data_IF_743009896934
#
_entry.id   IF_743009896934
#
_cell.length_a   1.000
_cell.length_b   1.000
_cell.length_c   1.000
_cell.angle_alpha   90.00
_cell.angle_beta   90.00
_cell.angle_gamma   90.00
#
_symmetry.space_group_name_H-M   'P 1'
#
loop_
_entity.id
_entity.type
_entity.pdbx_description
1 polymer ?
#
# COMPACT_ATOMS: atom_id res chain seq x y z
N UNK A 1 1.60 39.51 -25.71
CA UNK A 1 0.39 39.11 -25.51
C UNK A 1 0.00 37.59 -25.40
N UNK A 2 -0.47 37.20 -26.46
CA UNK A 2 -0.69 35.61 -26.29
C UNK A 2 0.08 34.61 -26.10
N UNK A 3 1.62 34.94 -26.40
CA UNK A 3 2.21 33.98 -25.98
C UNK A 3 2.89 34.27 -24.38
N UNK A 4 2.93 35.38 -23.56
CA UNK A 4 3.28 36.05 -22.42
C UNK A 4 2.02 35.32 -21.73
N UNK A 5 1.05 35.51 -22.27
CA UNK A 5 0.01 34.77 -21.29
C UNK A 5 0.03 33.18 -21.21
N UNK A 6 0.10 32.72 -22.25
CA UNK A 6 0.31 31.00 -22.35
C UNK A 6 1.57 30.57 -20.98
N UNK A 7 2.50 31.80 -21.60
CA UNK A 7 3.67 31.18 -20.35
C UNK A 7 3.27 30.96 -19.07
N UNK A 8 2.49 32.28 -19.02
CA UNK A 8 2.10 32.83 -17.21
C UNK A 8 1.14 31.73 -16.88
N UNK A 9 0.08 30.91 -17.82
CA UNK A 9 -1.18 29.96 -17.37
C UNK A 9 -0.02 28.49 -17.25
N UNK A 10 0.88 28.68 -17.73
CA UNK A 10 1.69 27.36 -17.61
C UNK A 10 2.73 26.82 -16.41
N UNK A 11 3.11 28.55 -16.31
CA UNK A 11 3.77 28.91 -14.82
C UNK A 11 3.21 28.53 -13.76
N UNK A 12 1.68 28.90 -14.05
CA UNK A 12 0.93 28.87 -12.50
C UNK A 12 0.04 27.36 -12.65
N UNK A 13 -0.28 26.68 -13.65
CA UNK A 13 -0.26 24.94 -13.52
C UNK A 13 0.77 24.29 -12.87
N UNK A 14 2.34 24.67 -13.22
CA UNK A 14 3.19 24.30 -12.94
C UNK A 14 3.70 24.50 -11.54
N UNK A 15 3.31 25.69 -11.06
CA UNK A 15 3.46 26.03 -9.17
C UNK A 15 2.39 25.68 -8.28
N UNK A 16 1.19 25.63 -9.27
CA UNK A 16 0.21 24.60 -8.53
C UNK A 16 0.18 23.15 -8.09
N UNK A 17 0.47 22.80 -9.37
CA UNK A 17 0.79 21.36 -9.22
C UNK A 17 1.99 21.19 -8.30
N UNK A 18 3.17 21.42 -8.31
CA UNK A 18 4.23 21.47 -7.02
C UNK A 18 3.84 21.77 -5.90
N UNK A 19 3.14 22.73 -5.44
CA UNK A 19 2.77 22.79 -4.47
C UNK A 19 1.86 21.52 -4.09
N UNK A 20 0.89 21.51 -4.74
CA UNK A 20 -0.35 20.08 -4.38
C UNK A 20 0.48 18.95 -4.32
N UNK A 21 1.43 18.39 -5.20
CA UNK A 21 2.36 17.27 -4.82
C UNK A 21 3.38 17.41 -3.73
N UNK A 22 4.15 18.59 -3.51
CA UNK A 22 4.68 18.57 -2.30
C UNK A 22 3.91 18.68 -0.67
N UNK A 23 2.86 18.93 -0.78
CA UNK A 23 1.85 19.35 0.16
C UNK A 23 1.13 17.33 0.13
N UNK A 24 1.21 16.87 -0.48
CA UNK A 24 0.69 15.19 -0.55
C UNK A 24 1.70 14.26 -0.35
N UNK A 25 2.74 15.10 -0.51
CA UNK A 25 4.19 13.92 -0.32
C UNK A 25 4.60 13.92 1.17
N UNK A 26 3.65 15.06 1.58
CA UNK A 26 4.53 15.37 3.08
C UNK A 26 3.14 15.14 4.04
N UNK A 27 2.56 13.77 4.23
CA UNK A 27 1.25 13.75 5.17
C UNK A 27 1.16 14.19 6.29
N UNK A 28 0.01 14.62 7.06
CA UNK A 28 0.00 14.74 8.65
C UNK A 28 0.29 13.51 9.21
N UNK A 29 0.56 13.90 10.49
CA UNK A 29 0.99 12.90 11.12
C UNK A 29 -0.56 12.03 12.18
N UNK A 30 -0.75 11.07 11.48
CA UNK A 30 -2.10 10.71 12.26
C UNK A 30 -1.77 10.39 13.97
N UNK A 31 -1.75 10.58 14.67
CA UNK A 31 -1.95 10.15 16.08
C UNK A 31 -3.03 9.17 16.76
N UNK A 32 -2.47 7.87 17.36
CA UNK A 32 -3.51 6.84 17.30
C UNK A 32 -3.25 6.16 18.71
N UNK A 33 -4.17 5.52 19.64
CA UNK A 33 -4.15 5.21 21.10
C UNK A 33 -2.97 4.12 20.87
N UNK A 34 -2.53 3.94 22.07
CA UNK A 34 -1.78 1.63 21.85
C UNK A 34 -2.70 1.08 21.61
N UNK A 35 -2.30 -0.18 21.01
CA UNK A 35 -2.77 -0.70 20.15
C UNK A 35 -3.39 -2.19 21.62
N UNK A 36 -4.36 -2.15 22.19
CA UNK A 36 -4.49 -2.71 23.12
C UNK A 36 -3.88 -4.82 22.85
N UNK A 37 -3.33 -5.15 23.71
CA UNK A 37 -2.40 -6.51 23.41
C UNK A 37 -1.15 -6.38 22.15
N UNK A 38 -1.13 -5.09 21.86
CA UNK A 38 0.13 -5.42 21.41
C UNK A 38 1.48 -4.79 21.95
N UNK A 39 2.55 -5.16 21.70
CA UNK A 39 3.66 -5.08 21.74
C UNK A 39 4.51 -3.95 20.88
N UNK A 40 4.91 -2.79 21.43
CA UNK A 40 5.56 -1.87 20.23
C UNK A 40 6.87 -1.77 19.49
N UNK A 41 7.15 -1.55 18.49
CA UNK A 41 8.47 -2.47 18.34
C UNK A 41 9.36 -0.99 17.30
N UNK A 42 10.34 -1.31 17.37
CA UNK A 42 11.17 -0.12 16.44
C UNK A 42 12.08 -1.03 15.80
N UNK A 43 12.17 -0.44 14.35
CA UNK A 43 13.44 -1.31 13.51
C UNK A 43 13.49 0.16 12.18
N UNK A 44 14.31 -0.30 11.49
CA UNK A 44 15.09 0.38 10.15
C UNK A 44 14.62 0.22 9.04
N UNK A 45 13.95 0.88 8.18
CA UNK A 45 14.12 0.70 6.68
C UNK A 45 15.56 -0.13 6.03
N UNK A 46 15.36 -0.86 5.05
CA UNK A 46 16.56 -0.74 4.03
C UNK A 46 17.58 0.33 3.95
N UNK A 47 16.71 1.81 3.75
CA UNK A 47 17.47 2.78 3.49
C UNK A 47 18.08 3.68 4.91
N UNK A 48 17.72 3.06 6.24
CA UNK A 48 17.91 3.95 7.05
C UNK A 48 16.98 4.49 7.96
N UNK A 49 15.59 4.51 7.60
CA UNK A 49 14.62 5.60 7.88
C UNK A 49 14.39 4.60 9.23
N UNK A 50 14.07 5.15 10.20
CA UNK A 50 13.81 4.56 11.58
C UNK A 50 12.07 4.59 11.21
N UNK A 51 11.91 3.23 11.66
CA UNK A 51 10.11 3.23 11.63
C UNK A 51 9.85 2.25 12.81
N UNK A 52 8.35 2.93 13.23
CA UNK A 52 7.73 2.23 14.39
C UNK A 52 6.44 1.23 13.86
N UNK A 53 6.49 0.28 14.84
CA UNK A 53 5.30 -1.02 14.55
C UNK A 53 4.70 -1.50 15.98
N UNK A 54 3.80 -2.10 15.29
CA UNK A 54 3.38 -3.21 16.83
C UNK A 54 3.58 -4.51 16.52
N UNK A 55 3.15 -5.27 17.17
CA UNK A 55 3.45 -6.47 17.31
C UNK A 55 2.18 -7.72 18.21
N UNK A 56 1.23 -8.54 16.96
CA UNK A 56 0.56 -9.05 18.06
C UNK A 56 0.81 -10.53 17.65
N UNK A 57 1.31 -11.11 19.01
CA UNK A 57 1.50 -12.20 19.22
C UNK A 57 0.53 -13.40 18.97
N UNK A 58 0.70 -14.10 17.54
CA UNK A 58 -0.37 -15.60 17.83
C UNK A 58 0.35 -16.48 18.60
N UNK A 59 -0.01 -17.68 17.98
CA UNK A 59 0.15 -19.24 18.20
C UNK A 59 1.87 -19.09 17.70
N UNK A 60 2.23 -19.53 18.70
CA UNK A 60 3.62 -19.69 18.49
C UNK A 60 4.79 -20.24 17.01
N UNK A 61 3.77 -20.63 17.08
CA UNK A 61 4.22 -21.88 15.47
C UNK A 61 3.69 -21.04 13.77
N UNK A 62 2.56 -19.89 14.11
CA UNK A 62 1.88 -19.32 12.99
C UNK A 62 2.81 -18.56 12.60
N UNK A 63 2.51 -18.62 10.89
CA UNK A 63 2.76 -17.11 10.10
C UNK A 63 2.62 -15.96 10.54
N UNK A 64 3.62 -15.23 10.16
CA UNK A 64 3.51 -13.89 10.72
C UNK A 64 2.74 -13.12 9.06
N UNK A 65 1.73 -12.03 9.38
CA UNK A 65 1.31 -10.78 8.31
C UNK A 65 2.07 -9.66 8.58
N UNK A 66 2.41 -8.97 7.76
CA UNK A 66 2.65 -7.54 7.69
C UNK A 66 1.87 -7.13 7.21
N UNK A 67 1.34 -5.62 7.70
CA UNK A 67 0.38 -4.81 7.54
C UNK A 67 0.60 -3.20 7.28
N UNK A 68 0.35 -3.31 6.32
CA UNK A 68 0.76 -1.92 5.66
C UNK A 68 -0.27 -0.48 5.30
N UNK A 69 -0.68 -0.03 6.16
CA UNK A 69 -1.36 0.98 6.08
C UNK A 69 -2.05 2.26 4.63
N UNK A 70 -2.69 2.90 4.41
CA UNK A 70 -3.03 3.71 3.30
C UNK A 70 -1.96 4.78 3.54
N UNK A 71 -2.27 5.75 2.45
CA UNK A 71 -1.72 7.58 2.18
C UNK A 71 -2.49 7.80 3.14
N UNK A 72 -1.71 8.93 4.25
CA UNK A 72 -2.51 10.13 5.31
C UNK A 72 -3.20 8.69 6.38
N UNK A 73 -2.96 7.55 6.44
CA UNK A 73 -3.10 7.16 7.52
C UNK A 73 -2.24 6.25 8.53
N UNK A 74 -2.69 5.61 9.53
CA UNK A 74 -1.25 4.76 10.20
C UNK A 74 -1.77 3.50 10.70
N UNK A 75 -0.89 3.01 11.39
CA UNK A 75 -1.48 1.40 11.96
C UNK A 75 -2.70 1.34 12.42
N UNK A 76 -3.36 2.58 12.99
CA UNK A 76 -5.24 2.33 13.45
C UNK A 76 -5.82 2.03 12.34
N UNK A 77 -5.89 2.27 10.88
CA UNK A 77 -6.57 1.62 9.80
C UNK A 77 -6.66 -0.07 9.90
N UNK A 78 -5.03 -0.22 9.99
CA UNK A 78 -4.91 -1.99 9.69
C UNK A 78 -5.32 -2.38 11.25
N UNK A 79 -5.37 -2.20 12.21
CA UNK A 79 -5.29 -2.75 13.52
C UNK A 79 -6.85 -3.34 13.83
N UNK A 80 -7.85 -2.96 13.29
CA UNK A 80 -8.88 -3.82 13.78
C UNK A 80 -8.86 -5.56 13.00
N UNK A 81 -8.49 -5.05 11.40
CA UNK A 81 -8.20 -6.56 10.75
C UNK A 81 -7.12 -7.32 11.39
N UNK A 82 -6.00 -6.78 12.11
CA UNK A 82 -4.98 -7.53 12.40
C UNK A 82 -5.24 -7.94 13.65
N UNK A 83 -6.18 -7.52 14.59
CA UNK A 83 -6.49 -8.23 15.55
C UNK A 83 -7.66 -9.33 15.08
N UNK A 84 -8.10 -9.18 14.34
CA UNK A 84 -8.78 -10.40 13.79
C UNK A 84 -8.06 -11.74 13.43
N UNK A 85 -7.49 -11.15 12.55
CA UNK A 85 -6.31 -12.31 12.30
C UNK A 85 -5.69 -13.01 13.12
N UNK A 86 -5.00 -12.10 14.00
CA UNK A 86 -4.20 -12.60 15.37
C UNK A 86 -5.27 -13.47 16.47
N UNK A 87 -6.64 -13.45 16.45
CA UNK A 87 -7.70 -13.99 16.88
C UNK A 87 -7.90 -15.39 16.16
N UNK A 88 -7.32 -15.62 15.05
CA UNK A 88 -7.47 -16.72 14.50
C UNK A 88 -6.18 -17.44 14.15
N UNK A 89 -5.08 -16.93 14.42
CA UNK A 89 -4.16 -17.62 15.31
C UNK A 89 -2.40 -17.19 14.94
N UNK A 90 -2.66 -16.33 13.87
CA UNK A 90 -1.74 -15.48 13.05
C UNK A 90 -0.97 -14.49 13.81
N UNK A 91 0.49 -14.56 13.76
CA UNK A 91 1.57 -13.51 14.22
C UNK A 91 0.94 -12.14 13.53
N UNK A 92 1.20 -10.80 14.15
CA UNK A 92 1.28 -9.54 13.31
C UNK A 92 1.94 -8.74 13.64
N UNK A 93 2.82 -7.93 12.36
CA UNK A 93 3.51 -6.84 12.24
C UNK A 93 3.11 -6.00 11.45
N UNK A 94 2.30 -4.49 12.24
CA UNK A 94 1.99 -3.71 11.70
C UNK A 94 2.82 -2.85 11.93
N UNK A 95 2.77 -1.52 10.49
CA UNK A 95 4.18 -0.56 10.72
C UNK A 95 3.23 0.25 9.98
N UNK A 96 3.86 1.12 10.67
CA UNK A 96 3.79 3.10 10.30
C UNK A 96 4.68 2.93 9.31
N UNK A 97 4.29 3.41 8.13
CA UNK A 97 5.44 3.86 6.71
C UNK A 97 5.78 5.03 7.04
N UNK A 98 7.07 4.77 6.58
CA UNK A 98 7.47 6.43 6.18
C UNK A 98 6.86 7.59 6.34
N UNK A 99 7.43 8.45 6.87
CA UNK A 99 6.68 9.51 6.86
C UNK A 99 5.26 9.77 7.39
N UNK A 100 4.68 8.78 8.14
CA UNK A 100 3.22 8.60 8.87
C UNK A 100 3.27 8.22 9.97
N UNK A 101 2.16 8.32 10.87
CA UNK A 101 2.26 7.80 12.11
C UNK A 101 3.00 8.35 12.82
N UNK A 102 4.13 7.38 13.75
CA UNK A 102 5.59 7.26 14.93
C UNK A 102 6.52 6.91 13.85
N UNK A 103 6.72 6.65 12.33
CA UNK A 103 7.82 6.33 12.16
C UNK A 103 8.67 7.84 11.13
N UNK A 104 9.49 7.89 11.11
CA UNK A 104 10.72 8.84 10.58
C UNK A 104 10.45 8.80 9.24
N UNK A 105 10.80 9.97 8.63
CA UNK A 105 10.94 10.19 7.74
C UNK A 105 10.14 11.29 6.77
N UNK A 106 10.27 12.49 6.00
CA UNK A 106 9.63 13.38 5.33
C UNK A 106 8.71 13.65 4.78
N UNK A 107 8.88 12.21 3.76
CA UNK A 107 7.89 12.36 2.48
C UNK A 107 7.70 11.12 1.70
N UNK A 108 6.33 10.70 1.75
CA UNK A 108 6.23 9.74 0.96
C UNK A 108 6.20 9.20 -0.46
N UNK A 109 6.46 8.55 -1.45
CA UNK A 109 6.49 8.39 -2.43
C UNK A 109 5.14 7.38 -3.06
N UNK A 110 3.99 7.49 -2.19
CA UNK A 110 2.98 6.30 -2.38
C UNK A 110 3.10 5.07 -2.97
N UNK A 111 3.74 4.32 -2.39
CA UNK A 111 3.92 3.32 -2.77
C UNK A 111 5.68 2.41 -3.31
N UNK A 112 6.25 3.51 -3.68
CA UNK A 112 7.89 3.28 -4.13
C UNK A 112 8.82 3.20 -3.58
N UNK A 113 9.31 4.16 -2.82
CA UNK A 113 10.12 4.28 -1.57
C UNK A 113 9.93 3.12 -0.53
N UNK A 114 8.21 2.88 -0.05
CA UNK A 114 7.82 1.99 0.82
C UNK A 114 8.08 0.73 0.96
N UNK A 115 8.82 0.17 -0.07
CA UNK A 115 8.87 -0.90 -0.24
C UNK A 115 9.82 -1.20 0.57
N UNK A 116 11.04 -0.48 0.79
CA UNK A 116 12.10 -0.46 1.75
C UNK A 116 11.68 -0.73 3.31
N UNK A 117 10.93 0.03 3.59
CA UNK A 117 10.34 0.08 4.65
C UNK A 117 9.58 -1.76 5.03
N UNK A 118 9.26 -2.00 3.85
CA UNK A 118 8.22 -3.86 4.26
C UNK A 118 10.26 -4.40 3.98
N UNK A 119 11.23 -4.00 3.09
CA UNK A 119 12.48 -5.01 3.51
C UNK A 119 12.70 -5.26 5.07
N UNK A 120 12.90 -3.77 5.42
CA UNK A 120 13.41 -3.43 6.82
C UNK A 120 12.25 -4.53 8.30
N UNK A 121 11.08 -4.53 7.50
CA UNK A 121 10.16 -5.30 8.62
C UNK A 121 10.54 -6.94 8.05
N UNK A 122 10.78 -7.17 7.05
CA UNK A 122 11.40 -8.43 6.79
C UNK A 122 12.48 -9.12 7.31
N UNK A 123 13.74 -7.86 7.61
CA UNK A 123 14.61 -7.99 8.24
C UNK A 123 14.46 -7.99 9.89
N UNK A 124 13.86 -7.38 10.82
CA UNK A 124 13.54 -7.15 11.88
C UNK A 124 12.93 -8.56 11.82
N UNK A 125 11.86 -8.74 11.30
CA UNK A 125 11.43 -10.51 11.43
C UNK A 125 12.22 -11.35 11.71
N UNK A 126 13.19 -11.48 10.87
CA UNK A 126 13.88 -12.93 11.19
C UNK A 126 14.54 -12.54 11.89
N UNK A 127 15.41 -11.47 12.82
CA UNK A 127 15.51 -11.11 14.05
C UNK A 127 14.71 -12.09 15.32
N UNK A 128 13.49 -11.63 15.52
CA UNK A 128 12.69 -11.54 16.66
C UNK A 128 11.95 -12.65 16.20
N UNK A 129 11.61 -13.58 15.15
CA UNK A 129 11.01 -14.75 14.91
C UNK A 129 11.80 -16.35 15.76
N UNK A 130 11.39 -16.75 16.68
CA UNK A 130 12.20 -17.67 17.85
C UNK A 130 12.46 -19.27 16.87
N UNK A 131 11.82 -18.94 15.41
CA UNK A 131 11.68 -20.47 15.25
C UNK A 131 12.47 -20.17 13.68
N UNK A 132 12.76 -21.49 12.67
CA UNK A 132 12.74 -21.35 11.28
C UNK A 132 12.21 -20.62 10.52
N UNK A 133 12.56 -19.93 9.23
CA UNK A 133 11.61 -18.92 8.64
C UNK A 133 10.75 -19.32 7.78
N UNK A 134 9.45 -19.00 8.41
CA UNK A 134 7.88 -19.14 7.85
C UNK A 134 7.76 -18.69 7.04
N UNK A 135 6.14 -18.79 6.11
CA UNK A 135 5.99 -17.83 4.95
C UNK A 135 5.39 -16.54 5.42
N UNK A 136 5.66 -15.49 5.27
CA UNK A 136 5.26 -14.16 5.79
C UNK A 136 4.33 -13.99 4.46
N UNK A 137 2.99 -13.39 5.17
CA UNK A 137 2.10 -13.04 4.57
C UNK A 137 2.13 -11.52 4.39
N UNK A 138 1.10 -10.76 3.67
CA UNK A 138 1.03 -8.97 3.63
C UNK A 138 -0.27 -8.83 3.34
N UNK A 139 -0.72 -7.73 4.24
CA UNK A 139 -1.80 -7.34 3.42
C UNK A 139 -1.88 -5.41 3.59
N UNK A 140 -2.24 -5.37 2.44
CA UNK A 140 -1.76 -3.75 2.58
C UNK A 140 -2.97 -3.03 1.71
N UNK A 141 -3.09 -1.47 2.16
CA UNK A 141 -4.22 -0.77 1.51
C UNK A 141 -4.41 0.11 0.80
N UNK A 142 -4.51 0.45 -0.27
CA UNK A 142 -4.25 1.33 -0.85
C UNK A 142 -2.96 1.86 -1.31
N UNK A 143 -2.44 2.66 -0.62
CA UNK A 143 -0.65 3.56 -0.90
C UNK A 143 -0.10 1.71 -0.54
N UNK A 144 -0.46 1.32 0.92
CA UNK A 144 0.09 0.24 1.46
C UNK A 144 -0.13 -1.26 0.67
N UNK A 145 -1.33 -1.47 -0.52
CA UNK A 145 -1.55 -2.57 -1.31
C UNK A 145 -0.66 -2.51 -2.55
N UNK A 146 -0.42 -1.23 -2.87
CA UNK A 146 0.75 -0.75 -4.04
C UNK A 146 2.05 -0.95 -3.52
N UNK A 147 2.42 -1.13 -2.45
CA UNK A 147 3.33 -1.08 -1.88
C UNK A 147 3.73 -2.73 -1.38
N UNK A 148 2.82 -3.36 -0.90
CA UNK A 148 2.91 -4.26 -1.07
C UNK A 148 2.92 -5.37 -2.19
N UNK A 149 2.17 -5.38 -3.30
CA UNK A 149 2.54 -5.82 -4.29
C UNK A 149 3.92 -5.60 -5.19
N UNK A 150 4.41 -4.52 -4.53
CA UNK A 150 5.82 -4.25 -5.66
C UNK A 150 6.66 -4.92 -4.70
N UNK A 151 6.40 -4.89 -3.22
CA UNK A 151 7.66 -5.56 -2.36
C UNK A 151 7.84 -7.27 -2.85
N UNK A 152 6.40 -7.68 -2.51
CA UNK A 152 6.64 -9.02 -3.19
C UNK A 152 7.14 -9.10 -4.44
N UNK A 153 7.13 -8.37 -5.47
CA UNK A 153 7.83 -9.28 -6.57
C UNK A 153 9.34 -8.63 -6.58
N UNK A 154 9.76 -8.18 -5.36
CA UNK A 154 11.36 -8.30 -5.23
C UNK A 154 12.11 -9.12 -4.08
N UNK A 155 11.03 -9.80 -3.08
CA UNK A 155 11.08 -10.75 -2.23
C UNK A 155 10.69 -12.10 -1.70
N UNK A 156 10.77 -12.82 -2.18
CA UNK A 156 9.82 -14.36 -2.34
C UNK A 156 9.48 -14.22 -0.19
N UNK A 157 10.36 -14.14 0.79
CA UNK A 157 9.99 -14.35 1.61
C UNK A 157 8.21 -13.65 2.37
N UNK A 158 7.82 -12.88 1.16
CA UNK A 158 6.71 -12.48 0.92
C UNK A 158 5.61 -13.82 0.15
N UNK A 159 5.24 -14.80 0.97
CA UNK A 159 4.74 -15.77 0.25
C UNK A 159 3.13 -16.02 -0.30
N UNK A 160 2.56 -14.78 0.40
CA UNK A 160 1.39 -14.95 -0.05
C UNK A 160 0.67 -13.30 0.25
N UNK A 161 -0.11 -12.58 -1.33
CA UNK A 161 -0.28 -11.04 -0.84
C UNK A 161 -2.07 -10.56 -0.91
N UNK A 162 -2.51 -10.10 0.04
CA UNK A 162 -3.57 -9.28 0.10
C UNK A 162 -3.21 -7.76 -0.36
N UNK A 163 -3.90 -7.35 -1.57
CA UNK A 163 -4.13 -6.04 -1.98
C UNK A 163 -5.17 -5.62 -2.19
N UNK A 164 -5.53 -4.55 -0.95
CA UNK A 164 -6.87 -3.47 -1.30
C UNK A 164 -7.13 -2.58 -1.41
N UNK A 165 -7.70 -2.25 -2.84
CA UNK A 165 -7.71 -1.13 -3.85
C UNK A 165 -6.13 -0.58 -3.96
N UNK A 166 -5.14 -1.16 -4.87
CA UNK A 166 -4.18 -1.23 -6.05
C UNK A 166 -4.16 -0.07 -6.95
N UNK A 167 -3.23 0.73 -7.17
CA UNK A 167 -3.65 1.40 -8.05
C UNK A 167 -3.01 0.42 -9.17
N UNK A 168 -3.60 0.81 -10.47
CA UNK A 168 -2.94 -0.08 -11.69
C UNK A 168 -0.90 0.30 -11.84
N UNK A 169 -0.96 1.98 -11.79
CA UNK A 169 0.23 2.45 -12.25
C UNK A 169 0.25 3.56 -11.37
N UNK A 170 1.15 3.70 -10.84
CA UNK A 170 1.48 5.23 -10.27
C UNK A 170 0.73 6.51 -11.14
N UNK A 171 1.35 6.01 -12.41
CA UNK A 171 1.15 7.21 -13.38
C UNK A 171 -0.58 7.39 -13.92
N UNK A 172 -0.81 5.95 -13.77
CA UNK A 172 -2.45 5.97 -13.93
C UNK A 172 -3.24 6.44 -12.54
N UNK A 173 -2.75 6.58 -11.70
CA UNK A 173 -3.46 7.12 -10.31
C UNK A 173 -3.06 9.20 -10.25
N UNK A 174 -2.04 8.87 -10.59
CA UNK A 174 -1.80 10.94 -11.02
C UNK A 174 -2.92 11.41 -12.23
N UNK A 175 -2.53 10.52 -13.15
CA UNK A 175 -3.91 11.03 -14.40
C UNK A 175 -5.19 11.07 -13.68
N UNK A 176 -5.65 9.83 -13.06
CA UNK A 176 -7.26 9.76 -12.51
C UNK A 176 -7.29 11.14 -11.65
N UNK A 177 -5.89 11.47 -10.69
CA UNK A 177 -6.44 12.24 -9.94
C UNK A 177 -6.69 13.73 -10.12
N UNK A 178 -5.98 14.06 -11.25
CA UNK A 178 -6.14 15.21 -12.18
C UNK A 178 -7.44 15.09 -12.93
N UNK A 179 -7.74 14.20 -13.57
CA UNK A 179 -9.42 14.37 -13.61
C UNK A 179 -10.30 14.50 -13.10
N UNK A 180 -10.35 14.26 -12.01
CA UNK A 180 -11.44 14.08 -10.37
C UNK A 180 -11.76 15.48 -9.91
N UNK A 181 -10.65 16.42 -10.53
CA UNK A 181 -11.05 17.82 -9.84
C UNK A 181 -10.46 18.84 -10.97
N UNK A 182 -9.88 18.98 -12.06
CA UNK A 182 -9.18 20.05 -13.18
C UNK A 182 -9.85 20.00 -14.16
N UNK A 183 -11.22 18.97 -14.39
CA UNK A 183 -11.58 19.81 -16.03
C UNK A 183 -10.97 19.57 -17.60
N UNK A 184 -11.05 20.55 -18.03
CA UNK A 184 -10.42 20.96 -19.56
C UNK A 184 -8.71 20.87 -19.00
N UNK A 185 -8.36 21.29 -17.95
CA UNK A 185 -6.89 21.44 -17.37
C UNK A 185 -6.60 19.81 -16.80
N UNK A 186 -7.24 19.01 -16.99
CA UNK A 186 -6.16 17.82 -16.28
C UNK A 186 -5.42 17.29 -16.99
N UNK A 187 -5.18 17.28 -18.58
CA UNK A 187 -3.96 17.30 -19.35
C UNK A 187 -3.01 17.62 -19.02
N UNK A 188 -2.65 18.67 -18.99
CA UNK A 188 -1.75 19.70 -18.51
C UNK A 188 -1.48 19.37 -16.66
N UNK A 189 -2.53 18.99 -15.95
CA UNK A 189 -2.29 18.91 -14.49
C UNK A 189 -1.62 17.57 -14.25
N UNK A 190 -1.65 16.27 -15.00
CA UNK A 190 -1.36 15.38 -15.02
C UNK A 190 -0.16 15.61 -15.34
N UNK A 191 0.26 15.88 -16.66
CA UNK A 191 1.88 16.06 -16.56
C UNK A 191 3.05 17.02 -15.85
N UNK A 192 1.95 17.66 -15.55
CA UNK A 192 2.76 18.82 -14.30
C UNK A 192 2.92 17.82 -13.41
N UNK A 193 2.13 16.79 -12.80
CA UNK A 193 2.10 15.80 -11.58
C UNK A 193 3.42 15.01 -11.86
N UNK A 194 3.59 14.19 -13.15
CA UNK A 194 3.88 13.24 -13.64
C UNK A 194 5.68 13.51 -13.31
N UNK A 195 5.96 14.99 -13.97
CA UNK A 195 7.26 15.41 -14.04
C UNK A 195 7.49 15.80 -12.82
N UNK A 196 6.81 16.40 -12.21
CA UNK A 196 7.17 16.84 -10.60
C UNK A 196 7.97 15.50 -9.74
N UNK A 197 7.03 14.42 -9.80
CA UNK A 197 7.31 13.48 -9.26
C UNK A 197 8.86 12.44 -9.92
N UNK A 198 8.65 12.71 -11.05
CA UNK A 198 10.15 12.25 -11.96
C UNK A 198 11.28 12.83 -10.84
N UNK A 199 11.03 14.64 -11.12
CA UNK A 199 11.85 15.28 -10.72
C UNK A 199 12.79 15.17 -9.05
N UNK A 200 11.83 14.46 -8.22
CA UNK A 200 11.78 14.39 -6.80
C UNK A 200 12.07 13.08 -6.22
N UNK A 201 11.65 11.60 -7.39
CA UNK A 201 11.71 10.57 -6.80
C UNK A 201 12.76 9.94 -7.77
N UNK A 202 13.21 10.22 -9.06
CA UNK A 202 14.05 10.28 -10.11
C UNK A 202 13.33 9.25 -10.81
N UNK A 203 12.49 8.99 -10.77
CA UNK A 203 11.20 7.08 -11.27
C UNK A 203 10.26 7.84 -12.21
N UNK A 204 10.20 7.22 -13.16
CA UNK A 204 8.61 7.99 -13.72
C UNK A 204 7.74 7.09 -13.13
N UNK A 205 6.43 7.54 -12.92
CA UNK A 205 5.13 7.21 -12.12
C UNK A 205 5.19 5.67 -12.97
N UNK A 206 4.60 6.03 -14.04
CA UNK A 206 4.46 4.92 -14.70
C UNK A 206 5.20 3.39 -15.08
N UNK A 207 6.24 3.53 -14.78
CA UNK A 207 7.32 1.98 -14.37
C UNK A 207 7.21 1.69 -12.72
N UNK A 208 6.26 2.35 -12.24
CA UNK A 208 5.80 2.14 -10.52
C UNK A 208 4.28 1.32 -11.01
N UNK A 209 4.21 0.12 -10.84
CA UNK A 209 3.88 -0.69 -11.95
C UNK A 209 2.94 -1.86 -10.72
N UNK A 210 2.19 -2.09 -9.82
CA UNK A 210 1.63 -3.32 -9.09
C UNK A 210 1.01 -4.24 -9.92
N UNK A 211 0.35 -3.71 -11.39
CA UNK A 211 0.24 -4.46 -12.51
C UNK A 211 1.33 -5.56 -12.72
N UNK A 212 2.81 -4.88 -13.42
CA UNK A 212 3.67 -5.20 -13.53
C UNK A 212 4.09 -6.37 -12.84
N UNK A 213 4.53 -5.92 -11.11
CA UNK A 213 4.62 -6.32 -9.95
C UNK A 213 3.96 -7.68 -9.84
N UNK A 214 2.53 -7.76 -10.14
CA UNK A 214 1.62 -9.00 -10.30
C UNK A 214 2.03 -9.92 -10.71
N UNK A 215 2.28 -10.01 -12.19
CA UNK A 215 2.52 -10.80 -12.67
C UNK A 215 4.06 -11.48 -12.99
N UNK A 216 4.79 -11.14 -11.61
CA UNK A 216 5.83 -11.79 -11.13
C UNK A 216 5.46 -12.63 -10.20
N UNK A 217 4.53 -12.67 -9.41
CA UNK A 217 4.15 -13.34 -8.11
C UNK A 217 3.99 -14.89 -8.34
N UNK A 218 3.86 -15.55 -9.27
CA UNK A 218 3.12 -16.84 -9.34
C UNK A 218 4.26 -17.38 -9.23
N UNK A 219 4.44 -18.74 -8.75
CA UNK A 219 3.02 -19.21 -8.08
C UNK A 219 2.74 -18.94 -6.87
N UNK A 220 2.92 -17.96 -5.98
CA UNK A 220 2.75 -17.57 -4.90
C UNK A 220 1.02 -17.20 -5.04
N UNK A 221 0.32 -17.10 -3.84
CA UNK A 221 -1.31 -16.46 -3.92
C UNK A 221 -1.55 -15.31 -3.63
N UNK A 222 -2.20 -14.63 -4.79
CA UNK A 222 -2.65 -13.33 -4.52
C UNK A 222 -4.07 -12.94 -4.64
N UNK A 223 -4.92 -12.24 -3.39
CA UNK A 223 -5.79 -11.53 -3.14
C UNK A 223 -5.82 -10.26 -3.58
N UNK A 224 -6.83 -9.75 -4.55
CA UNK A 224 -7.40 -8.72 -4.90
C UNK A 224 -8.39 -8.13 -4.48
N UNK A 225 -8.80 -7.55 -3.79
CA UNK A 225 -9.83 -6.74 -3.49
C UNK A 225 -9.92 -5.14 -3.96
N UNK A 226 -11.07 -4.46 -4.31
CA UNK A 226 -11.68 -3.42 -4.94
C UNK A 226 -13.02 -3.12 -5.20
N UNK A 227 -13.39 -1.23 -5.00
CA UNK A 227 -14.56 -1.35 -4.90
C UNK A 227 -15.38 -1.13 -6.50
N UNK A 228 -16.55 -1.16 -6.49
CA UNK A 228 -16.86 -1.15 -7.88
C UNK A 228 -16.92 0.39 -8.22
N UNK A 229 -17.46 1.47 -7.09
CA UNK A 229 -17.64 2.67 -7.68
C UNK A 229 -16.27 3.42 -7.19
N UNK A 230 -15.16 3.13 -6.92
CA UNK A 230 -13.69 3.86 -6.05
C UNK A 230 -13.46 4.28 -7.76
N UNK A 231 -12.98 5.98 -7.36
CA UNK A 231 -12.98 7.01 -8.37
C UNK A 231 -10.95 6.97 -8.07
N UNK A 232 -10.96 6.45 -7.23
CA UNK A 232 -9.14 7.00 -7.23
C UNK A 232 -8.22 5.97 -7.83
N UNK A 233 -8.91 4.90 -7.15
CA UNK A 233 -8.46 2.99 -7.65
C UNK A 233 -9.45 2.68 -8.19
N UNK A 234 -9.62 2.70 -9.79
CA UNK A 234 -11.07 2.56 -10.40
C UNK A 234 -10.64 0.57 -10.52
N UNK A 235 -11.93 -0.03 -10.53
CA UNK A 235 -12.19 -1.44 -10.42
C UNK A 235 -11.69 -1.92 -11.52
N UNK A 236 -11.46 -1.06 -12.94
CA UNK A 236 -11.00 -1.80 -14.03
C UNK A 236 -9.41 -1.61 -14.08
N UNK A 237 -9.40 -0.91 -12.87
CA UNK A 237 -7.34 -1.17 -12.99
C UNK A 237 -6.83 -2.26 -11.83
N UNK A 238 -7.63 -2.51 -10.75
CA UNK A 238 -7.60 -3.51 -9.97
C UNK A 238 -7.92 -5.10 -11.02
N UNK A 239 -8.76 -4.98 -11.77
CA UNK A 239 -9.13 -6.07 -12.76
C UNK A 239 -7.98 -5.83 -14.11
N UNK A 240 -7.23 -5.08 -14.26
CA UNK A 240 -6.13 -5.19 -15.03
C UNK A 240 -4.93 -6.17 -14.49
N UNK A 241 -4.93 -5.12 -13.25
CA UNK A 241 -3.44 -6.01 -11.90
C UNK A 241 -4.11 -7.96 -11.91
N UNK A 242 -5.18 -8.22 -11.96
CA UNK A 242 -5.81 -9.23 -11.49
C UNK A 242 -5.65 -9.95 -13.00
N UNK A 243 -6.01 -9.73 -14.09
CA UNK A 243 -5.48 -10.02 -15.45
C UNK A 243 -4.39 -10.48 -15.62
N UNK A 244 -3.26 -9.96 -15.54
CA UNK A 244 -1.51 -9.48 -15.17
C UNK A 244 -1.09 -10.92 -14.62
N UNK A 245 -2.32 -10.98 -13.35
CA UNK A 245 -1.15 -11.94 -12.54
C UNK A 245 -1.15 -13.53 -13.06
N UNK A 246 -0.61 -14.28 -12.78
CA UNK A 246 -0.74 -15.87 -12.68
C UNK A 246 -1.42 -16.62 -11.45
N UNK A 247 -1.54 -17.86 -11.55
CA UNK A 247 -2.27 -18.42 -10.56
C UNK A 247 -1.23 -18.55 -9.74
N UNK A 248 -2.06 -18.82 -8.03
CA UNK A 248 -3.30 -18.95 -7.51
C UNK A 248 -3.77 -17.32 -7.57
N UNK A 249 -4.97 -17.10 -7.67
CA UNK A 249 -5.05 -15.74 -7.83
C UNK A 249 -6.61 -16.00 -7.08
N UNK A 250 -7.13 -14.31 -6.25
CA UNK A 250 -8.56 -13.87 -6.47
C UNK A 250 -8.50 -12.89 -6.64
N UNK A 251 -10.05 -12.29 -7.08
CA UNK A 251 -10.71 -11.10 -6.87
C UNK A 251 -11.80 -10.61 -6.44
N UNK A 252 -12.17 -10.50 -5.42
CA UNK A 252 -13.26 -9.42 -4.65
C UNK A 252 -13.38 -8.24 -5.07
N UNK A 253 -14.39 -7.75 -5.82
CA UNK A 253 -15.31 -6.71 -6.61
C UNK A 253 -16.54 -5.99 -5.54
N UNK A 254 -16.27 -5.33 -4.56
CA UNK A 254 -17.20 -5.03 -3.63
C UNK A 254 -18.31 -3.70 -3.83
N UNK A 255 -19.50 -3.61 -3.67
CA UNK A 255 -20.44 -2.63 -3.79
C UNK A 255 -19.81 -1.65 -2.84
N UNK A 256 -18.97 -0.74 -3.17
CA UNK A 256 -18.49 0.81 -2.38
C UNK A 256 -17.32 0.89 -3.42
N UNK A 257 -16.85 2.53 -2.49
CA UNK A 257 -15.92 3.28 -3.04
C UNK A 257 -14.59 2.59 -2.34
N UNK A 258 -13.44 3.70 -2.70
CA UNK A 258 -12.32 3.56 -2.09
C UNK A 258 -12.00 3.14 -0.63
N UNK A 259 -11.34 1.62 -0.64
CA UNK A 259 -10.94 0.94 1.08
C UNK A 259 -12.25 0.83 1.64
N UNK A 260 -13.63 0.78 1.21
CA UNK A 260 -15.03 0.52 1.95
C UNK A 260 -15.34 -0.80 2.12
N UNK A 261 -14.27 -1.77 1.69
CA UNK A 261 -14.94 -3.07 1.26
C UNK A 261 -14.95 -3.63 2.98
N UNK A 262 -13.38 -3.53 3.61
CA UNK A 262 -13.85 -4.01 5.52
C UNK A 262 -15.04 -2.91 6.03
N UNK A 263 -15.02 -1.46 5.99
CA UNK A 263 -15.85 -0.78 6.56
C UNK A 263 -17.42 -1.10 6.41
N UNK A 264 -17.62 -1.57 5.11
CA UNK A 264 -19.33 -2.06 4.75
C UNK A 264 -18.95 -3.49 4.76
N UNK A 265 -18.19 -4.16 5.06
CA UNK A 265 -18.56 -5.91 5.01
C UNK A 265 -17.31 -6.37 6.39
N UNK A 266 -17.65 -5.83 6.96
CA UNK A 266 -15.97 -6.21 7.92
C UNK A 266 -16.26 -7.79 8.26
N UNK A 267 -17.51 -8.35 8.55
CA UNK A 267 -17.06 -10.48 8.83
C UNK A 267 -16.95 -10.34 7.64
N UNK A 268 -17.10 -10.36 6.24
CA UNK A 268 -17.06 -11.33 4.90
C UNK A 268 -15.35 -10.51 4.74
N UNK A 269 -14.89 -9.50 4.89
CA UNK A 269 -13.85 -9.18 4.69
C UNK A 269 -12.75 -10.03 5.41
N UNK A 270 -13.14 -10.20 6.76
CA UNK A 270 -12.54 -10.61 7.45
C UNK A 270 -11.96 -12.45 7.63
N UNK A 271 -13.13 -12.95 6.94
CA UNK A 271 -13.40 -14.46 6.81
C UNK A 271 -13.07 -14.45 5.76
N UNK A 272 -13.08 -14.05 4.32
CA UNK A 272 -11.84 -14.36 3.27
C UNK A 272 -10.89 -14.19 3.58
N UNK A 273 -9.79 -12.76 3.96
CA UNK A 273 -8.83 -12.96 4.61
C UNK A 273 -8.06 -13.72 4.78
N UNK A 274 -8.63 -13.96 5.76
CA UNK A 274 -8.68 -15.46 7.21
C UNK A 274 -8.15 -16.92 6.15
N UNK A 275 -8.93 -17.28 5.49
CA UNK A 275 -9.40 -18.49 5.03
C UNK A 275 -8.37 -18.40 3.59
N UNK A 276 -8.15 -16.96 3.01
CA UNK A 276 -6.65 -17.08 2.12
C UNK A 276 -5.53 -17.39 2.80
N UNK A 277 -5.29 -16.69 3.73
CA UNK A 277 -3.93 -16.84 4.69
C UNK A 277 -3.86 -18.19 4.94
N UNK A 278 -5.10 -18.66 5.91
CA UNK A 278 -4.99 -20.22 6.20
C UNK A 278 -4.19 -21.48 4.91
N UNK A 279 -4.99 -20.91 3.77
CA UNK A 279 -4.68 -21.72 2.82
C UNK A 279 -3.16 -21.74 2.06
N UNK A 280 -3.11 -20.23 1.97
CA UNK A 280 -1.68 -19.41 1.56
C UNK A 280 -0.76 -20.15 2.39
N UNK A 281 -0.69 -19.73 3.62
CA UNK A 281 0.61 -20.35 4.24
C UNK A 281 0.44 -21.31 5.34
N UNK A 282 -0.30 -22.32 5.09
CA UNK A 282 -0.46 -23.79 6.00
C UNK A 282 -0.66 -23.14 7.31
N UNK A 283 -1.57 -22.64 7.53
CA UNK A 283 -1.91 -22.38 9.16
C UNK A 283 -2.37 -23.13 9.50
N UNK A 284 -2.52 -24.73 10.18
CA UNK A 284 -3.10 -26.39 10.33
C UNK A 284 -3.09 -26.12 11.69
#
# INVERSE_FOLDING_TARGET
MVVEACFLAAFWIWTVSAAVFLSNTIPPREKYAPIAGAEPVGFASTDGIPLHGWILRGRADAPWIVFCHSWRHSIAETAPIAKELNRAGFNALLMDARAHGRSGGHSTSFGFREINDVFGALVYLSQVADTAPKPIGILGISMGATTALLAAAYDDRLAAVVADSPCETLGHLLTDYARSGAGPFSAPLAASLIATYRMRFGKWPGQISPRVAAARLAPRPLMLIGGKQDKKTPARGVQAIFESAGEPKQLWLVDGEHREAYRKNPEDYIKRVTVFFEQSLNLT
#
